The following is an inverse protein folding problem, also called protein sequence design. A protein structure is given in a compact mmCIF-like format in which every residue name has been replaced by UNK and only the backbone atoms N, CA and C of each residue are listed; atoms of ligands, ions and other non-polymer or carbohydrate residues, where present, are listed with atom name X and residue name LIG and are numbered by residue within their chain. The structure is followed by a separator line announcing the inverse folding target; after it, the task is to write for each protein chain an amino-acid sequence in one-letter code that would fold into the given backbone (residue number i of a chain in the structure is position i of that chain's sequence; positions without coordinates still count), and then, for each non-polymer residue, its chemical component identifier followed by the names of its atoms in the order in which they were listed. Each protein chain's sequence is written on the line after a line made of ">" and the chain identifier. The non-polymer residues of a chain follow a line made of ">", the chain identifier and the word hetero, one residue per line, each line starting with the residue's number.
data_IF_703614044188
#
_entry.id   IF_703614044188
#
_cell.length_a   1.000
_cell.length_b   1.000
_cell.length_c   1.000
_cell.angle_alpha   90.00
_cell.angle_beta   90.00
_cell.angle_gamma   90.00
#
_symmetry.space_group_name_H-M   'P 1'
#
loop_
_entity.id
_entity.type
_entity.pdbx_description
1 polymer ?
#
# COMPACT_ATOMS: atom_id res chain seq x y z
N UNK A 1 -23.16 7.00 10.73
CA UNK A 1 -23.07 7.72 11.56
C UNK A 1 -23.71 7.67 13.61
N UNK A 2 -25.17 7.46 13.68
CA UNK A 2 -25.42 6.78 14.47
C UNK A 2 -25.18 6.29 15.56
N UNK A 3 -24.20 5.26 14.97
CA UNK A 3 -23.72 4.58 15.96
C UNK A 3 -22.43 5.02 16.54
N UNK A 4 -21.41 5.42 15.94
CA UNK A 4 -20.56 6.25 16.62
C UNK A 4 -20.48 7.31 17.21
N UNK A 5 -22.20 8.31 16.76
CA UNK A 5 -22.33 8.86 18.28
C UNK A 5 -22.47 8.64 19.39
N UNK A 6 -23.50 7.35 19.35
CA UNK A 6 -24.07 6.77 20.20
C UNK A 6 -22.50 6.03 21.41
N UNK A 7 -21.02 5.67 20.79
CA UNK A 7 -20.22 5.20 21.31
C UNK A 7 -19.22 6.32 21.55
N UNK A 8 -18.89 7.50 21.30
CA UNK A 8 -19.00 8.56 21.35
C UNK A 8 -19.81 8.89 22.63
N UNK A 9 -20.60 9.32 22.80
CA UNK A 9 -22.02 9.31 24.29
C UNK A 9 -21.35 8.79 25.43
N UNK A 10 -21.09 7.19 25.09
CA UNK A 10 -20.96 6.44 26.06
C UNK A 10 -19.14 6.82 26.78
N UNK A 11 -18.44 7.10 25.96
CA UNK A 11 -17.42 7.23 26.14
C UNK A 11 -17.30 8.64 27.23
N UNK A 12 -17.99 9.84 26.68
CA UNK A 12 -17.99 10.75 27.56
C UNK A 12 -18.42 10.33 28.88
N UNK A 13 -19.41 9.66 29.38
CA UNK A 13 -19.97 9.45 30.59
C UNK A 13 -19.46 8.61 30.94
N UNK A 14 -18.42 7.61 30.56
CA UNK A 14 -17.69 7.30 31.40
C UNK A 14 -16.67 7.64 32.03
N UNK A 15 -15.74 8.89 31.07
CA UNK A 15 -15.16 9.51 31.14
C UNK A 15 -15.87 11.00 32.86
N UNK A 16 -16.32 10.80 32.62
CA UNK A 16 -17.39 11.67 33.25
C UNK A 16 -17.34 10.99 34.80
N UNK A 17 -17.67 9.96 34.68
CA UNK A 17 -18.04 9.21 36.31
C UNK A 17 -16.96 8.39 36.97
N UNK A 18 -15.79 8.19 36.25
CA UNK A 18 -14.43 8.25 36.75
C UNK A 18 -13.96 9.77 37.23
N UNK A 19 -14.06 10.79 36.54
CA UNK A 19 -13.34 11.83 36.83
C UNK A 19 -14.24 12.44 38.22
N UNK A 20 -15.49 11.93 38.50
CA UNK A 20 -16.73 12.42 39.93
C UNK A 20 -16.01 11.11 40.93
N UNK A 21 -15.59 10.09 40.66
CA UNK A 21 -14.95 8.85 41.37
C UNK A 21 -13.45 9.52 41.62
N UNK A 22 -12.87 10.61 41.25
CA UNK A 22 -11.53 11.22 42.08
C UNK A 22 -10.47 10.56 41.09
N UNK A 23 -10.77 9.78 39.88
CA UNK A 23 -9.89 9.80 38.92
C UNK A 23 -9.70 11.15 37.84
N UNK A 24 -8.05 11.37 38.09
CA UNK A 24 -8.00 12.44 37.05
C UNK A 24 -7.05 11.63 35.68
N UNK A 25 -7.87 12.09 34.94
CA UNK A 25 -7.51 11.90 33.28
C UNK A 25 -6.97 12.87 32.43
N UNK A 26 -5.72 13.06 32.31
CA UNK A 26 -4.50 13.93 31.62
C UNK A 26 -5.24 14.24 30.21
N UNK A 27 -5.38 12.99 29.47
CA UNK A 27 -5.62 12.63 28.16
C UNK A 27 -6.38 12.16 28.02
N UNK A 28 -7.29 12.41 27.30
CA UNK A 28 -8.58 11.71 26.52
C UNK A 28 -8.21 12.14 24.77
N UNK A 29 -9.07 10.58 23.96
CA UNK A 29 -8.84 10.94 22.84
C UNK A 29 -10.47 9.55 22.60
N UNK A 30 -10.49 10.19 21.41
CA UNK A 30 -11.85 9.24 21.26
C UNK A 30 -12.07 8.73 19.12
N UNK A 31 -11.09 10.02 19.03
CA UNK A 31 -11.06 10.51 17.35
C UNK A 31 -9.71 9.48 16.64
N UNK A 32 -10.49 9.26 15.58
CA UNK A 32 -9.12 8.55 14.83
C UNK A 32 -9.54 9.56 12.97
N UNK A 33 -8.80 8.90 12.37
CA UNK A 33 -9.00 9.59 10.93
C UNK A 33 -10.31 10.38 10.25
N UNK A 34 -11.05 9.59 10.40
CA UNK A 34 -12.70 9.25 9.75
C UNK A 34 -13.54 10.04 10.51
N UNK A 35 -13.38 10.56 11.65
CA UNK A 35 -14.23 10.94 12.26
C UNK A 35 -13.52 12.99 11.83
N UNK A 36 -12.11 12.78 11.90
CA UNK A 36 -11.51 14.31 11.35
C UNK A 36 -11.76 14.62 10.14
N UNK A 37 -11.89 13.67 9.24
CA UNK A 37 -12.13 14.37 7.80
C UNK A 37 -13.66 14.21 7.63
N UNK A 38 -14.38 14.31 8.36
CA UNK A 38 -15.83 14.51 8.45
C UNK A 38 -16.16 15.80 9.07
N UNK A 39 -14.97 16.49 10.04
CA UNK A 39 -15.22 17.42 10.69
C UNK A 39 -15.36 17.56 12.21
N UNK A 40 -15.55 16.27 12.35
CA UNK A 40 -16.10 16.13 14.34
C UNK A 40 -15.20 17.04 14.73
N UNK A 41 -16.02 17.87 15.94
CA UNK A 41 -15.18 18.17 17.11
C UNK A 41 -15.67 17.31 18.25
N UNK A 42 -15.07 16.54 19.39
CA UNK A 42 -15.33 15.82 20.30
C UNK A 42 -14.94 16.68 21.61
N UNK A 43 -14.45 17.41 21.74
CA UNK A 43 -13.64 17.82 22.90
C UNK A 43 -12.82 17.26 23.92
N UNK A 44 -12.62 16.36 23.09
CA UNK A 44 -10.95 15.43 23.93
C UNK A 44 -10.02 16.43 23.61
N UNK A 45 -8.90 16.29 24.50
CA UNK A 45 -7.67 16.58 24.55
C UNK A 45 -6.36 16.38 23.31
N UNK A 46 -7.25 14.98 22.95
CA UNK A 46 -6.26 14.63 21.90
C UNK A 46 -6.72 13.87 20.78
N UNK A 47 -6.29 13.78 19.30
CA UNK A 47 -6.60 12.62 18.26
C UNK A 47 -5.63 11.60 18.02
N UNK A 48 -6.32 10.64 17.36
CA UNK A 48 -5.57 9.64 16.94
C UNK A 48 -5.33 9.18 15.31
N UNK A 49 -5.08 10.29 14.56
CA UNK A 49 -4.98 9.75 12.83
C UNK A 49 -3.90 8.39 12.62
N UNK A 50 -4.55 7.92 11.88
CA UNK A 50 -3.73 7.41 11.46
C UNK A 50 -3.59 7.22 9.68
N UNK A 51 -4.56 6.67 9.26
CA UNK A 51 -4.70 6.93 7.31
C UNK A 51 -4.07 8.25 6.92
N UNK A 52 -4.49 9.10 7.64
CA UNK A 52 -4.46 10.73 7.42
C UNK A 52 -2.84 11.44 7.40
N UNK A 53 -2.06 10.59 8.40
CA UNK A 53 -0.55 10.70 8.51
C UNK A 53 0.22 10.51 6.81
N UNK A 54 -0.33 9.35 6.45
CA UNK A 54 0.06 8.53 5.80
C UNK A 54 -0.72 8.93 4.07
N UNK A 55 -1.18 9.95 4.32
CA UNK A 55 -1.99 10.72 3.28
C UNK A 55 -3.23 9.51 2.32
N UNK A 56 -3.57 8.70 2.98
CA UNK A 56 -4.61 7.74 2.35
C UNK A 56 -6.10 8.76 3.27
N UNK A 57 -6.93 8.02 2.30
CA UNK A 57 -8.32 8.14 2.65
C UNK A 57 -8.87 7.12 3.32
N UNK A 58 -9.78 7.41 4.68
CA UNK A 58 -10.11 6.41 5.30
C UNK A 58 -11.86 6.08 5.35
N UNK A 59 -12.34 6.76 4.30
CA UNK A 59 -13.54 6.79 3.82
C UNK A 59 -13.72 6.95 2.18
N UNK A 60 -14.93 6.47 2.07
CA UNK A 60 -15.20 6.95 0.51
C UNK A 60 -14.97 8.30 0.00
N UNK A 61 -14.22 7.78 -1.41
CA UNK A 61 -14.02 9.43 -2.19
C UNK A 61 -15.62 10.12 -2.07
N UNK A 62 -16.55 10.37 -2.27
CA UNK A 62 -17.54 10.62 -2.13
C UNK A 62 -17.89 11.89 -1.14
N UNK A 63 -17.20 11.31 0.16
CA UNK A 63 -17.40 12.23 1.20
C UNK A 63 -16.11 13.21 1.66
N UNK A 64 -15.04 12.90 0.65
CA UNK A 64 -13.81 13.67 1.16
C UNK A 64 -13.00 14.33 0.35
N UNK A 65 -14.19 14.83 -0.92
CA UNK A 65 -13.26 15.64 -2.03
C UNK A 65 -12.67 16.85 -1.93
N UNK A 66 -12.98 17.69 -0.89
CA UNK A 66 -12.00 18.97 -0.58
C UNK A 66 -10.69 18.37 0.42
N UNK A 67 -10.22 17.33 1.34
CA UNK A 67 -9.43 17.15 1.83
C UNK A 67 -7.96 17.16 1.08
N UNK A 68 -6.91 17.78 1.50
CA UNK A 68 -5.57 18.44 0.51
C UNK A 68 -5.14 17.11 1.12
N UNK A 69 -4.98 15.78 0.73
CA UNK A 69 -4.10 14.83 0.85
C UNK A 69 -2.73 14.62 0.25
N UNK A 70 -1.72 14.18 1.15
CA UNK A 70 -0.40 14.48 0.74
C UNK A 70 0.32 12.91 0.64
N UNK A 71 -0.07 12.18 0.00
CA UNK A 71 1.01 10.77 -0.12
C UNK A 71 2.41 11.16 0.62
N UNK A 72 2.25 10.05 1.82
CA UNK A 72 3.66 10.15 2.42
C UNK A 72 4.65 9.43 1.96
N UNK A 73 4.15 8.57 0.87
CA UNK A 73 4.80 7.68 -0.05
C UNK A 73 4.93 8.34 -1.08
N UNK A 74 6.01 8.46 -1.57
CA UNK A 74 6.44 9.02 -2.75
C UNK A 74 6.92 8.20 -4.35
N UNK A 75 7.14 7.06 -3.67
CA UNK A 75 7.42 5.82 -4.77
C UNK A 75 7.58 4.69 -4.02
N UNK A 76 7.83 3.36 -4.43
CA UNK A 76 8.55 2.78 -3.72
C UNK A 76 9.32 1.90 -5.16
N UNK A 77 10.79 1.58 -5.22
CA UNK A 77 11.74 1.66 -6.00
C UNK A 77 12.40 0.06 -6.05
N UNK A 78 12.78 -0.56 -7.04
CA UNK A 78 14.10 -1.30 -6.98
C UNK A 78 14.89 -1.94 -8.37
N UNK A 79 15.68 -2.88 -8.42
CA UNK A 79 16.31 -2.52 -9.55
C UNK A 79 16.47 -4.02 -10.11
N UNK A 80 16.74 -3.83 -11.22
CA UNK A 80 16.62 -5.20 -11.84
C UNK A 80 17.95 -6.20 -11.74
N UNK A 81 18.14 -7.16 -11.16
CA UNK A 81 19.62 -8.57 -10.91
C UNK A 81 19.85 -8.96 -11.68
N UNK A 82 18.63 -9.58 -12.95
CA UNK A 82 18.83 -10.51 -13.70
C UNK A 82 17.93 -10.09 -14.79
N UNK A 83 18.04 -10.33 -15.97
CA UNK A 83 17.36 -10.37 -17.67
C UNK A 83 17.43 -11.75 -17.90
N UNK A 84 16.66 -12.57 -17.93
CA UNK A 84 16.48 -14.17 -18.96
C UNK A 84 15.80 -13.78 -20.10
N UNK A 85 16.33 -14.83 -21.12
CA UNK A 85 15.70 -15.42 -22.51
C UNK A 85 15.29 -16.58 -22.32
N UNK A 86 13.61 -16.86 -22.39
CA UNK A 86 13.27 -18.30 -22.38
C UNK A 86 13.23 -18.55 -24.01
N UNK A 87 14.11 -18.98 -24.10
CA UNK A 87 14.09 -19.96 -25.64
C UNK A 87 13.21 -21.06 -25.94
N UNK A 88 13.18 -21.94 -24.90
CA UNK A 88 11.86 -22.91 -25.31
C UNK A 88 12.01 -23.94 -23.61
N UNK A 89 10.47 -23.94 -23.17
CA UNK A 89 10.61 -24.37 -22.22
C UNK A 89 9.37 -24.60 -20.93
N UNK A 90 8.70 -25.35 -20.37
CA UNK A 90 7.57 -25.54 -19.91
C UNK A 90 8.69 -23.82 -18.46
N UNK A 91 7.25 -23.01 -18.12
CA UNK A 91 8.09 -21.94 -16.92
C UNK A 91 8.42 -23.11 -15.27
N UNK A 92 9.44 -22.53 -15.31
CA UNK A 92 10.52 -22.81 -13.96
C UNK A 92 10.22 -21.58 -12.71
N UNK A 93 8.98 -20.69 -13.19
CA UNK A 93 9.08 -20.05 -11.74
C UNK A 93 8.65 -20.37 -10.45
N UNK A 94 9.27 -20.53 -9.76
CA UNK A 94 9.09 -20.86 -8.39
C UNK A 94 7.90 -19.78 -7.68
N UNK A 95 7.31 -20.35 -6.92
CA UNK A 95 6.84 -19.26 -6.12
C UNK A 95 5.31 -19.09 -6.16
N UNK A 96 4.44 -19.55 -6.83
CA UNK A 96 2.91 -20.10 -7.02
C UNK A 96 2.16 -18.55 -7.20
N UNK A 97 2.57 -17.76 -8.13
CA UNK A 97 2.09 -16.85 -8.87
C UNK A 97 2.44 -16.97 -10.45
N UNK A 98 2.19 -17.65 -11.09
CA UNK A 98 2.28 -17.83 -12.79
C UNK A 98 1.19 -17.48 -13.43
N UNK A 99 1.35 -16.61 -14.11
CA UNK A 99 0.60 -16.17 -15.45
C UNK A 99 1.18 -17.26 -16.93
N UNK A 100 0.25 -17.24 -16.99
CA UNK A 100 1.19 -17.84 -18.80
C UNK A 100 1.94 -16.42 -19.63
N UNK A 101 2.70 -16.68 -19.60
CA UNK A 101 3.69 -16.14 -20.29
C UNK A 101 3.89 -15.92 -21.89
N UNK A 102 3.68 -14.57 -21.93
CA UNK A 102 3.26 -14.15 -23.30
C UNK A 102 4.86 -14.17 -24.00
N UNK A 103 5.51 -13.29 -23.10
CA UNK A 103 6.82 -12.92 -23.62
C UNK A 103 8.13 -14.34 -23.06
N UNK A 104 9.23 -14.22 -24.46
CA UNK A 104 10.27 -14.61 -23.98
C UNK A 104 11.39 -14.34 -22.76
N UNK A 105 11.36 -12.70 -22.75
CA UNK A 105 11.49 -12.47 -21.85
C UNK A 105 11.35 -11.67 -20.61
N UNK A 106 11.98 -12.08 -19.06
CA UNK A 106 11.86 -11.44 -18.17
C UNK A 106 13.01 -10.73 -17.44
N UNK A 107 12.76 -10.29 -16.75
CA UNK A 107 13.36 -9.46 -15.52
C UNK A 107 13.14 -9.85 -14.28
N UNK A 108 13.86 -9.97 -13.49
CA UNK A 108 14.15 -9.83 -11.75
C UNK A 108 14.59 -9.10 -10.96
N UNK A 109 14.04 -8.59 -10.09
CA UNK A 109 14.09 -7.51 -9.51
C UNK A 109 13.84 -8.11 -7.50
N UNK A 110 14.50 -7.66 -6.83
CA UNK A 110 14.79 -8.14 -5.24
C UNK A 110 13.52 -7.19 -4.75
N UNK A 111 12.15 -7.58 -4.68
CA UNK A 111 11.24 -7.32 -4.42
C UNK A 111 10.26 -8.18 -4.17
N UNK A 112 10.03 -9.09 -2.67
CA UNK A 112 9.08 -10.19 -3.15
C UNK A 112 8.36 -10.15 -1.93
N UNK A 113 7.68 -11.17 -1.56
CA UNK A 113 6.71 -11.12 -0.32
C UNK A 113 7.27 -10.76 1.01
N UNK A 114 8.82 -10.85 1.34
CA UNK A 114 9.23 -10.61 2.31
C UNK A 114 9.63 -9.04 2.59
N UNK A 115 9.46 -8.30 1.38
CA UNK A 115 9.51 -6.93 1.40
C UNK A 115 8.48 -6.18 1.06
N UNK A 116 7.26 -6.54 1.22
CA UNK A 116 5.66 -6.29 1.38
C UNK A 116 5.26 -6.67 -0.10
N UNK A 117 5.72 -6.84 -1.04
CA UNK A 117 4.87 -6.84 -2.24
C UNK A 117 4.15 -8.02 -2.22
N UNK A 118 2.92 -7.76 -1.85
CA UNK A 118 1.86 -8.74 -1.51
C UNK A 118 1.48 -9.64 -3.06
N UNK A 119 1.29 -10.94 -2.78
CA UNK A 119 0.88 -11.51 -4.46
C UNK A 119 -0.26 -10.89 -4.82
N UNK A 120 -0.19 -10.75 -6.05
CA UNK A 120 -1.96 -10.29 -6.66
C UNK A 120 -2.78 -11.22 -6.86
N UNK A 121 -3.80 -10.90 -6.81
CA UNK A 121 -5.22 -12.06 -7.29
C UNK A 121 -4.86 -12.10 -8.53
N UNK A 122 -4.99 -14.14 -8.62
CA UNK A 122 -4.98 -14.58 -10.08
C UNK A 122 -5.91 -13.39 -11.35
N UNK A 123 -6.74 -13.01 -10.47
CA UNK A 123 -7.90 -12.41 -11.53
C UNK A 123 -7.74 -10.85 -12.36
N UNK A 124 -6.51 -10.44 -11.20
CA UNK A 124 -5.89 -9.24 -11.59
C UNK A 124 -4.89 -9.29 -12.33
N UNK A 125 -4.12 -8.40 -13.60
CA UNK A 125 -3.16 -8.37 -14.10
C UNK A 125 -2.07 -6.86 -13.40
N UNK A 126 -1.25 -7.23 -12.79
CA UNK A 126 -0.11 -6.22 -12.05
C UNK A 126 1.12 -5.93 -12.64
N UNK A 127 1.62 -4.64 -12.42
CA UNK A 127 2.22 -3.82 -13.03
C UNK A 127 3.75 -3.24 -12.59
N UNK A 128 4.56 -2.94 -12.77
CA UNK A 128 5.74 -2.18 -12.23
C UNK A 128 5.70 -1.42 -13.29
N UNK A 129 6.68 0.07 -13.21
CA UNK A 129 6.94 0.86 -14.40
C UNK A 129 8.74 0.52 -14.73
N UNK A 130 9.09 0.50 -15.98
CA UNK A 130 10.12 0.51 -16.41
C UNK A 130 10.55 1.80 -17.22
N UNK A 131 11.00 2.82 -16.94
CA UNK A 131 11.40 4.30 -17.95
C UNK A 131 9.87 4.51 -18.33
N UNK A 132 8.80 4.49 -17.08
CA UNK A 132 7.23 5.40 -17.84
C UNK A 132 6.24 4.13 -18.83
N UNK A 133 6.94 3.19 -18.95
CA UNK A 133 6.23 1.47 -19.42
C UNK A 133 5.63 0.57 -18.00
N UNK A 134 4.76 0.67 -18.32
CA UNK A 134 4.17 -0.96 -17.68
C UNK A 134 4.93 -1.95 -18.12
N UNK A 135 5.19 -2.83 -16.75
CA UNK A 135 5.49 -4.06 -17.26
C UNK A 135 4.63 -5.05 -16.64
N UNK A 136 4.57 -6.05 -17.11
CA UNK A 136 3.29 -7.08 -16.18
C UNK A 136 4.03 -8.07 -15.33
N UNK A 137 3.76 -8.12 -14.04
CA UNK A 137 3.69 -9.09 -13.28
C UNK A 137 3.64 -10.76 -13.54
N UNK A 138 4.09 -11.31 -13.53
CA UNK A 138 4.24 -13.00 -13.76
C UNK A 138 4.58 -13.26 -12.20
N UNK A 139 5.47 -13.56 -11.94
CA UNK A 139 5.96 -14.04 -10.47
C UNK A 139 6.15 -13.29 -9.54
N UNK A 140 5.72 -13.72 -8.17
CA UNK A 140 6.31 -13.59 -6.99
C UNK A 140 6.60 -14.49 -6.01
N UNK A 141 7.68 -14.33 -5.45
CA UNK A 141 8.15 -14.84 -4.83
C UNK A 141 8.90 -14.39 -3.21
N UNK A 142 9.03 -15.13 -2.31
CA UNK A 142 9.67 -14.52 -1.20
C UNK A 142 10.67 -13.70 -1.21
N UNK A 143 11.34 -13.51 -2.06
CA UNK A 143 12.23 -12.58 -2.19
C UNK A 143 12.59 -11.31 -3.46
N UNK A 144 11.91 -11.98 -4.44
CA UNK A 144 12.27 -11.41 -5.78
C UNK A 144 10.28 -11.33 -6.36
N UNK A 145 10.37 -10.42 -7.69
CA UNK A 145 9.25 -9.82 -8.38
C UNK A 145 9.91 -10.26 -9.58
N UNK A 146 9.38 -11.06 -10.76
CA UNK A 146 9.38 -11.43 -12.15
C UNK A 146 8.64 -10.55 -13.04
N UNK A 147 9.26 -9.76 -13.68
CA UNK A 147 8.23 -8.97 -14.92
C UNK A 147 8.60 -9.87 -16.44
N UNK A 148 7.02 -10.07 -17.11
CA UNK A 148 7.35 -9.99 -18.47
C UNK A 148 8.17 -8.62 -19.18
N UNK A 149 8.63 -8.85 -20.47
CA UNK A 149 9.92 -7.95 -21.25
C UNK A 149 9.35 -7.76 -22.28
N UNK A 150 8.65 -6.94 -23.14
CA UNK A 150 8.45 -7.05 -24.51
C UNK A 150 9.33 -7.33 -25.55
N UNK A 151 9.53 -7.51 -26.48
CA UNK A 151 11.01 -7.75 -27.11
C UNK A 151 11.21 -6.47 -27.37
N UNK A 152 10.54 -5.45 -27.74
CA UNK A 152 11.00 -3.80 -27.96
C UNK A 152 11.18 -3.41 -26.64
N UNK A 153 11.31 -3.77 -25.57
CA UNK A 153 11.76 -2.65 -24.17
C UNK A 153 13.35 -3.47 -24.16
N UNK A 154 14.08 -2.08 -24.09
CA UNK A 154 15.32 -2.48 -23.69
C UNK A 154 15.48 -2.23 -22.14
N UNK A 155 15.74 -3.47 -21.54
CA UNK A 155 16.36 -3.48 -19.83
C UNK A 155 17.20 -4.52 -19.71
N UNK A 156 17.87 -4.21 -18.78
CA UNK A 156 19.23 -4.94 -18.43
C UNK A 156 19.42 -4.71 -17.18
N UNK A 157 20.17 -5.47 -16.52
CA UNK A 157 20.71 -4.99 -15.08
C UNK A 157 20.85 -3.84 -14.36
N UNK A 158 20.95 -3.59 -13.69
CA UNK A 158 20.84 -2.41 -13.03
C UNK A 158 20.05 -1.36 -13.29
N UNK A 159 18.72 -1.53 -14.18
CA UNK A 159 17.88 -0.70 -14.71
C UNK A 159 16.92 -0.71 -13.34
N UNK A 160 16.45 0.49 -13.06
CA UNK A 160 15.22 0.56 -11.99
C UNK A 160 14.26 0.51 -12.33
N UNK A 161 13.04 -0.32 -11.44
CA UNK A 161 11.93 -0.56 -12.15
C UNK A 161 10.92 0.17 -10.43
N UNK A 162 10.04 1.00 -10.62
CA UNK A 162 9.04 1.62 -10.10
C UNK A 162 7.86 0.41 -9.56
N UNK A 163 7.94 -0.02 -8.33
CA UNK A 163 7.08 -1.01 -7.71
C UNK A 163 5.25 -0.43 -7.45
N UNK A 164 5.36 1.26 -6.77
CA UNK A 164 4.71 1.93 -6.53
C UNK A 164 4.78 3.18 -6.71
N UNK A 165 3.90 4.43 -7.02
CA UNK A 165 4.36 5.70 -7.26
C UNK A 165 2.94 6.48 -8.16
N UNK A 166 3.74 7.87 -8.68
CA UNK A 166 2.05 8.29 -8.86
C UNK A 166 1.46 7.55 -9.98
N UNK A 167 1.94 6.83 -11.45
CA UNK A 167 1.39 6.20 -12.20
C UNK A 167 0.71 4.64 -11.02
N UNK A 168 1.37 3.64 -10.83
CA UNK A 168 0.95 2.63 -9.73
C UNK A 168 1.12 3.51 -8.27
N UNK A 169 -0.49 3.82 -8.02
CA UNK A 169 -0.57 4.10 -7.02
C UNK A 169 -0.82 2.87 -6.03
N UNK A 170 -0.74 3.02 -4.63
CA UNK A 170 -1.58 2.57 -3.67
C UNK A 170 -2.61 2.04 -3.51
N UNK A 171 -3.44 2.29 -3.84
CA UNK A 171 -5.00 2.15 -4.80
C UNK A 171 -4.79 0.88 -5.81
N UNK A 172 -4.22 1.33 -6.72
CA UNK A 172 -3.54 0.00 -7.85
C UNK A 172 -3.52 -1.25 -7.24
N UNK A 173 -2.28 -1.02 -6.32
CA UNK A 173 -1.67 -2.17 -5.69
C UNK A 173 -3.05 -2.79 -5.15
N UNK A 174 -3.71 -2.31 -4.00
CA UNK A 174 -4.68 -2.58 -2.85
C UNK A 174 -6.15 -3.29 -3.99
N UNK A 175 -6.14 -3.13 -5.44
CA UNK A 175 -7.02 -3.89 -5.74
C UNK A 175 -6.29 -5.01 -6.55
N UNK A 176 -5.19 -4.87 -7.33
CA UNK A 176 -4.58 -6.37 -7.42
C UNK A 176 -4.46 -7.51 -6.36
N UNK A 177 -4.04 -6.55 -5.10
CA UNK A 177 -3.76 -7.57 -4.02
C UNK A 177 -5.51 -8.28 -3.41
N UNK A 178 -6.13 -7.41 -3.74
CA UNK A 178 -7.29 -7.57 -2.52
C UNK A 178 -7.37 -7.13 -1.38
N UNK A 179 -6.62 -5.98 -0.82
CA UNK A 179 -6.06 -5.68 0.54
C UNK A 179 -6.21 -3.76 0.71
N UNK A 180 -6.64 -3.92 1.72
CA UNK A 180 -6.71 -2.45 1.44
C UNK A 180 -5.28 -1.21 2.07
N UNK A 181 -5.19 0.15 1.42
CA UNK A 181 -4.42 0.76 1.31
C UNK A 181 -3.07 0.50 2.14
N UNK A 182 -3.55 0.87 3.30
CA UNK A 182 -2.84 0.93 4.32
C UNK A 182 -2.53 -0.48 4.49
N UNK A 183 -2.59 -1.77 4.48
CA UNK A 183 -1.99 -2.65 4.39
C UNK A 183 -1.22 -2.95 3.91
N UNK A 184 -1.92 -2.54 2.35
CA UNK A 184 -0.51 -2.46 1.22
C UNK A 184 0.90 -1.60 1.83
N UNK A 185 0.58 -0.34 2.27
CA UNK A 185 1.65 0.39 2.26
C UNK A 185 2.59 0.17 3.64
N UNK A 186 2.09 -0.51 4.87
CA UNK A 186 2.26 -1.00 5.88
C UNK A 186 3.85 -2.19 5.52
N UNK A 187 3.29 -2.86 5.09
CA UNK A 187 3.51 -4.22 4.25
C UNK A 187 5.03 -3.94 4.04
N UNK A 188 5.31 -2.79 3.24
CA UNK A 188 6.67 -1.90 2.75
C UNK A 188 7.22 -1.31 3.60
N UNK A 189 7.19 -1.46 5.25
CA UNK A 189 7.91 -0.37 6.23
C UNK A 189 9.05 -1.61 6.38
N UNK A 190 9.26 -2.72 6.46
CA UNK A 190 9.84 -3.37 7.22
C UNK A 190 11.00 -3.73 7.14
N UNK A 191 11.31 -3.73 6.08
CA UNK A 191 13.09 -4.53 5.21
C UNK A 191 13.81 -3.48 4.22
N UNK A 192 13.09 -2.59 3.76
CA UNK A 192 13.31 -1.53 2.77
C UNK A 192 13.99 -0.44 3.43
N UNK A 193 15.13 0.13 2.64
CA UNK A 193 15.56 1.83 3.06
C UNK A 193 14.79 2.35 2.88
N UNK A 194 14.80 3.50 3.91
CA UNK A 194 13.73 4.64 3.86
C UNK A 194 14.60 6.06 3.29
N UNK A 195 14.46 6.51 2.11
CA UNK A 195 15.13 7.79 2.08
C UNK A 195 14.12 9.04 2.44
N UNK A 196 14.25 10.13 3.04
CA UNK A 196 13.24 11.17 3.47
C UNK A 196 13.85 11.93 2.15
N UNK A 197 12.81 12.99 1.97
CA UNK A 197 13.52 13.86 0.56
C UNK A 197 12.12 14.97 0.45
#
# INVERSE_FOLDING_TARGET
>A
MAYAQKRLALFYRLVTSLGAGGLEIPITQAMASSALLVGWNDGCSAVCPGHILFGLNSLDADVTDNFPYRPALRAIKSRVIQVRDHNTGPDTGSGGYHRSRRERRTAVAPCGLNDGYGQPNPRHDAFVLHRGRELRVVGVSLEHLTVELPDDVDCQTGDELTIAGETITLDRLSEWQERRPIDVMLAFSGRMPVILI
#
